data_IF_561460117802
#
_entry.id   IF_561460117802
#
_cell.length_a   1.000
_cell.length_b   1.000
_cell.length_c   1.000
_cell.angle_alpha   90.00
_cell.angle_beta   90.00
_cell.angle_gamma   90.00
#
_symmetry.space_group_name_H-M   'P 1'
#
loop_
_entity.id
_entity.type
_entity.pdbx_description
1 polymer ?
#
# COMPACT_ATOMS: atom_id res chain seq x y z
N UNK A 1 -12.90 7.62 -9.81
CA UNK A 1 -13.82 6.89 -8.72
C UNK A 1 -12.55 6.28 -7.53
N UNK A 2 -11.13 6.08 -8.05
CA UNK A 2 -10.61 5.14 -6.95
C UNK A 2 -10.45 7.09 -5.59
N UNK A 3 -9.96 7.88 -6.34
CA UNK A 3 -9.78 9.28 -5.10
C UNK A 3 -10.80 9.09 -4.36
N UNK A 4 -12.37 9.31 -5.25
CA UNK A 4 -13.87 8.91 -4.19
C UNK A 4 -13.89 7.99 -3.09
N UNK A 5 -13.36 6.92 -3.23
CA UNK A 5 -13.42 4.83 -2.49
C UNK A 5 -12.38 5.84 -1.56
N UNK A 6 -10.55 6.04 -1.80
CA UNK A 6 -10.18 6.62 -0.66
C UNK A 6 -10.91 7.79 0.17
N UNK A 7 -11.25 8.94 -0.50
CA UNK A 7 -11.78 9.86 0.37
C UNK A 7 -13.12 8.96 1.37
N UNK A 8 -13.86 7.84 1.05
CA UNK A 8 -14.72 7.54 2.08
C UNK A 8 -14.17 6.66 3.00
N UNK A 9 -12.88 6.17 2.36
CA UNK A 9 -12.13 5.31 3.46
C UNK A 9 -11.56 5.91 4.48
N UNK A 10 -10.63 6.83 4.02
CA UNK A 10 -10.03 7.89 4.44
C UNK A 10 -10.91 8.59 5.82
N UNK A 11 -11.63 8.35 6.07
CA UNK A 11 -12.49 9.01 6.99
C UNK A 11 -12.47 8.22 7.83
N UNK A 12 -12.50 6.89 7.87
CA UNK A 12 -12.03 5.63 8.92
C UNK A 12 -10.90 5.14 8.94
N UNK A 13 -9.91 5.53 8.17
CA UNK A 13 -8.37 4.87 8.28
C UNK A 13 -7.72 6.37 7.57
N UNK A 14 -7.00 7.39 8.59
CA UNK A 14 -5.90 8.11 7.44
C UNK A 14 -4.72 7.48 6.49
N UNK A 15 -4.40 6.19 7.03
CA UNK A 15 -3.63 5.79 6.04
C UNK A 15 -3.99 5.30 4.70
N UNK A 16 -4.93 5.52 4.42
CA UNK A 16 -5.58 5.31 2.58
C UNK A 16 -4.45 5.52 2.02
N UNK A 17 -4.17 4.28 1.03
CA UNK A 17 -3.29 4.51 0.08
C UNK A 17 -3.95 4.68 -1.36
N UNK A 18 -5.34 4.37 -1.77
CA UNK A 18 -6.05 3.87 -2.55
C UNK A 18 -6.61 5.45 -3.65
N UNK A 19 -6.56 5.96 -2.68
CA UNK A 19 -6.65 7.82 -2.99
C UNK A 19 -5.75 8.28 -3.66
N UNK A 20 -4.52 8.27 -3.00
CA UNK A 20 -3.23 8.15 -3.72
C UNK A 20 -2.77 7.85 -4.97
N UNK A 21 -3.26 6.65 -5.02
CA UNK A 21 -3.12 5.82 -6.36
C UNK A 21 -4.12 6.74 -7.61
N UNK A 22 -5.09 6.65 -6.64
CA UNK A 22 -5.80 7.28 -8.16
C UNK A 22 -5.58 8.40 -8.48
N UNK A 23 -4.88 9.53 -7.57
CA UNK A 23 -4.55 11.08 -8.00
C UNK A 23 -3.15 10.41 -8.62
N UNK A 24 -2.28 9.83 -8.39
CA UNK A 24 -1.21 9.68 -9.03
C UNK A 24 -1.70 8.91 -10.65
N UNK A 25 -2.81 8.34 -10.98
CA UNK A 25 -3.31 7.47 -12.24
C UNK A 25 -3.74 8.84 -12.81
N UNK A 26 -4.37 9.84 -12.52
CA UNK A 26 -4.95 10.98 -12.69
C UNK A 26 -3.78 11.62 -13.40
N UNK A 27 -2.90 12.20 -12.66
CA UNK A 27 -1.84 13.00 -13.23
C UNK A 27 -0.78 12.48 -13.65
N UNK A 28 -0.33 11.04 -13.90
CA UNK A 28 0.31 10.39 -14.65
C UNK A 28 -0.44 9.43 -16.21
N UNK A 29 -1.56 9.66 -16.08
CA UNK A 29 -2.45 8.62 -16.56
C UNK A 29 -2.04 8.83 -18.47
N UNK A 30 -1.66 10.55 -19.00
CA UNK A 30 -1.14 10.67 -20.43
C UNK A 30 -0.13 9.99 -20.60
N UNK A 31 0.80 10.30 -19.57
CA UNK A 31 2.13 9.17 -20.23
C UNK A 31 2.10 7.71 -19.72
N UNK A 32 1.42 7.21 -18.55
CA UNK A 32 1.09 5.76 -18.67
C UNK A 32 0.63 5.31 -20.44
N UNK A 33 -0.27 5.72 -20.72
CA UNK A 33 -1.14 5.47 -22.16
C UNK A 33 0.11 5.55 -23.12
N UNK A 34 0.54 6.53 -23.39
CA UNK A 34 1.68 6.98 -24.02
C UNK A 34 2.88 6.49 -23.95
N UNK A 35 3.24 5.49 -23.08
CA UNK A 35 4.41 5.01 -22.62
C UNK A 35 5.64 5.33 -23.00
N UNK A 36 5.27 6.86 -22.37
CA UNK A 36 6.59 7.88 -22.07
C UNK A 36 7.28 7.54 -20.56
N UNK A 37 7.77 6.18 -20.71
CA UNK A 37 8.85 5.70 -19.42
C UNK A 37 9.60 6.71 -19.29
N UNK A 38 10.23 7.35 -19.92
CA UNK A 38 11.68 8.17 -20.12
C UNK A 38 11.34 9.33 -19.18
N UNK A 39 10.12 10.08 -19.34
CA UNK A 39 9.72 11.15 -18.34
C UNK A 39 9.37 10.45 -16.70
N UNK A 40 8.53 9.41 -16.90
CA UNK A 40 8.21 8.53 -15.87
C UNK A 40 9.13 8.44 -14.56
N UNK A 41 10.44 7.88 -15.48
CA UNK A 41 11.87 7.21 -14.52
C UNK A 41 12.41 8.46 -14.30
N UNK A 42 12.49 9.80 -14.69
CA UNK A 42 12.85 11.45 -14.75
C UNK A 42 12.15 11.75 -13.30
N UNK A 43 11.28 11.92 -13.58
CA UNK A 43 10.12 12.27 -12.37
C UNK A 43 10.11 11.42 -11.47
N UNK A 44 9.98 10.17 -11.33
CA UNK A 44 10.51 8.82 -9.86
C UNK A 44 11.74 9.09 -9.86
N UNK A 45 12.85 9.24 -10.57
CA UNK A 45 14.00 9.83 -9.88
C UNK A 45 14.08 11.43 -9.17
N UNK A 46 13.96 12.07 -9.38
CA UNK A 46 13.66 13.78 -8.65
C UNK A 46 13.07 13.04 -7.59
N UNK A 47 11.81 12.66 -7.39
CA UNK A 47 10.83 12.11 -6.55
C UNK A 47 11.72 11.29 -5.31
N UNK A 48 12.14 10.41 -5.77
CA UNK A 48 13.14 9.63 -4.87
C UNK A 48 14.28 10.19 -4.41
N UNK A 49 15.46 11.15 -5.12
CA UNK A 49 15.97 11.96 -4.59
C UNK A 49 15.45 13.49 -3.52
N UNK A 50 14.22 14.11 -3.95
CA UNK A 50 13.98 14.75 -2.76
C UNK A 50 13.46 13.95 -1.78
N UNK A 51 12.90 13.37 -1.70
CA UNK A 51 12.46 12.27 -0.57
C UNK A 51 13.69 11.82 -0.03
N UNK A 52 14.58 11.57 -0.46
CA UNK A 52 15.63 11.09 0.38
C UNK A 52 16.30 12.36 0.64
N UNK A 53 16.77 13.21 0.48
CA UNK A 53 17.30 14.50 0.75
C UNK A 53 16.74 14.97 2.18
N UNK A 54 15.20 15.47 1.56
CA UNK A 54 13.87 15.42 2.82
C UNK A 54 14.34 15.08 4.10
N UNK A 55 14.26 13.90 4.51
CA UNK A 55 14.69 12.88 5.49
C UNK A 55 16.16 12.98 5.49
N UNK A 56 16.74 13.25 4.89
CA UNK A 56 18.11 13.71 5.46
C UNK A 56 18.32 14.50 5.99
N UNK A 57 17.79 15.50 5.28
CA UNK A 57 17.88 16.72 6.13
C UNK A 57 17.54 17.06 7.49
N UNK A 58 15.95 16.41 7.17
CA UNK A 58 15.31 16.40 8.70
C UNK A 58 15.95 15.42 9.85
N UNK A 59 16.32 13.95 9.40
CA UNK A 59 17.44 13.66 10.48
C UNK A 59 18.10 14.35 10.79
N UNK A 60 19.46 15.19 10.47
CA UNK A 60 20.20 16.47 10.93
C UNK A 60 19.53 17.79 11.80
N UNK A 61 18.36 18.20 11.01
CA UNK A 61 18.27 19.56 11.35
C UNK A 61 17.24 19.29 12.57
N UNK A 62 16.06 18.34 12.69
CA UNK A 62 15.43 18.20 13.51
C UNK A 62 15.37 16.40 14.41
N UNK A 63 16.01 15.56 14.66
CA UNK A 63 16.22 14.01 15.01
C UNK A 63 14.56 14.10 15.61
N UNK A 64 14.11 14.73 16.59
CA UNK A 64 12.94 14.47 17.61
C UNK A 64 11.70 14.12 16.11
N UNK A 65 11.54 15.06 15.35
CA UNK A 65 10.77 15.40 14.10
C UNK A 65 11.15 13.87 13.20
N UNK A 66 11.90 13.81 12.88
CA UNK A 66 12.31 12.44 12.03
C UNK A 66 12.16 11.20 12.88
N UNK A 67 11.99 11.54 13.69
CA UNK A 67 11.51 9.79 14.94
C UNK A 67 9.89 9.83 15.25
N UNK A 68 9.35 10.83 15.24
CA UNK A 68 8.04 10.98 14.86
C UNK A 68 7.18 10.42 13.46
N UNK A 69 8.16 10.84 12.57
CA UNK A 69 7.22 10.37 11.12
C UNK A 69 8.10 8.83 11.04
N UNK A 70 9.21 8.81 11.31
CA UNK A 70 9.46 6.95 11.88
C UNK A 70 8.96 5.98 12.38
N UNK A 71 7.82 6.59 12.88
CA UNK A 71 6.57 6.01 13.93
C UNK A 71 7.54 5.52 15.32
N UNK A 72 8.52 6.19 15.44
CA UNK A 72 9.45 5.94 17.05
C UNK A 72 8.81 6.97 18.30
N UNK A 73 8.24 7.86 17.65
CA UNK A 73 7.63 8.41 19.10
C UNK A 73 5.88 8.62 18.71
N UNK A 74 5.47 8.60 19.84
CA UNK A 74 4.15 9.11 20.04
C UNK A 74 4.03 10.92 19.67
N UNK A 75 3.37 11.38 19.05
CA UNK A 75 3.03 12.36 19.16
C UNK A 75 1.58 12.67 20.17
N UNK A 76 1.85 13.48 21.32
CA UNK A 76 1.30 13.25 22.58
C UNK A 76 -0.17 14.78 22.40
N UNK A 77 -0.23 14.69 20.93
CA UNK A 77 -1.08 16.03 20.65
C UNK A 77 -2.43 15.64 20.98
N UNK A 78 -3.04 16.14 22.03
CA UNK A 78 -4.68 15.43 21.83
C UNK A 78 -5.60 16.58 21.69
N UNK A 79 -6.26 16.09 19.95
CA UNK A 79 -6.67 17.19 19.70
C UNK A 79 -8.31 16.92 20.11
N UNK A 80 -9.18 18.19 20.48
CA UNK A 80 -10.45 18.16 20.97
C UNK A 80 -11.61 18.03 19.80
N UNK A 81 -11.04 18.12 18.32
CA UNK A 81 -11.82 17.71 17.38
C UNK A 81 -11.96 16.27 17.19
N UNK A 82 -13.59 15.86 17.00
CA UNK A 82 -13.41 14.20 16.50
C UNK A 82 -12.86 14.00 15.45
N UNK A 83 -12.86 12.61 15.86
CA UNK A 83 -11.57 11.54 15.01
C UNK A 83 -11.64 11.35 13.34
N UNK A 84 -12.97 11.76 13.06
CA UNK A 84 -13.19 11.67 11.00
C UNK A 84 -12.94 13.01 10.98
N UNK A 85 -13.01 14.13 11.66
CA UNK A 85 -12.68 15.34 11.54
C UNK A 85 -11.17 15.34 11.00
N UNK A 86 -10.30 14.86 11.99
CA UNK A 86 -8.83 14.44 12.12
C UNK A 86 -8.23 13.66 10.69
N UNK A 87 -9.31 12.67 10.87
CA UNK A 87 -8.95 12.08 9.75
C UNK A 87 -9.02 12.66 8.40
N UNK A 88 -10.10 12.92 7.67
CA UNK A 88 -10.58 13.93 6.89
C UNK A 88 -9.30 14.97 6.49
N UNK A 89 -9.17 15.63 7.76
CA UNK A 89 -8.14 16.53 7.47
C UNK A 89 -6.82 15.84 6.97
N UNK A 90 -6.09 14.32 7.62
CA UNK A 90 -5.11 14.33 7.33
C UNK A 90 -4.91 13.76 5.80
N UNK A 91 -5.95 12.71 5.44
CA UNK A 91 -6.65 12.34 4.58
C UNK A 91 -5.89 13.33 3.06
N UNK A 92 -6.87 14.46 3.41
CA UNK A 92 -6.51 15.82 2.44
C UNK A 92 -5.05 15.76 2.45
N UNK A 93 -4.39 16.24 3.42
CA UNK A 93 -2.83 16.48 4.00
C UNK A 93 -1.69 15.17 3.35
N UNK A 94 -2.39 14.03 3.49
CA UNK A 94 -1.51 12.73 3.12
C UNK A 94 -1.84 11.75 1.67
N UNK A 95 -2.67 12.56 1.14
CA UNK A 95 -3.15 12.51 -0.44
C UNK A 95 -2.00 13.22 -1.50
N UNK A 96 -1.80 13.94 -1.04
CA UNK A 96 -0.48 14.87 -1.56
C UNK A 96 0.99 14.49 -1.39
N UNK A 97 1.12 14.76 -0.05
CA UNK A 97 2.28 13.97 0.73
C UNK A 97 2.59 11.96 0.37
N UNK A 98 2.12 11.63 -0.03
CA UNK A 98 2.01 9.85 -0.06
C UNK A 98 2.55 10.00 -1.89
N UNK A 99 1.84 10.48 -2.83
CA UNK A 99 2.59 10.79 -3.95
C UNK A 99 4.21 11.12 -3.69
N UNK A 100 4.41 11.81 -2.96
CA UNK A 100 6.00 12.48 -2.85
C UNK A 100 6.36 10.91 -1.82
N UNK A 101 6.49 11.15 -0.44
CA UNK A 101 7.19 9.91 0.16
C UNK A 101 7.18 8.69 0.34
N UNK A 102 6.10 8.08 -0.57
CA UNK A 102 5.29 6.45 -0.56
C UNK A 102 6.40 6.06 -2.10
N UNK A 103 6.90 6.44 -3.15
CA UNK A 103 7.53 6.26 -4.19
C UNK A 103 6.86 5.79 -5.00
N UNK A 104 5.15 6.02 -4.79
CA UNK A 104 4.18 5.00 -5.95
C UNK A 104 4.33 5.52 -7.38
N UNK A 105 5.25 6.58 -7.27
CA UNK A 105 5.68 6.98 -9.67
C UNK A 105 6.27 6.36 -9.81
N UNK A 106 7.57 6.41 -9.22
CA UNK A 106 8.53 5.25 -9.65
C UNK A 106 8.43 3.80 -9.55
N UNK A 107 7.65 3.37 -8.39
CA UNK A 107 6.92 1.95 -8.40
C UNK A 107 5.86 1.59 -9.14
N UNK A 108 5.11 2.53 -9.87
CA UNK A 108 4.50 2.64 -10.80
C UNK A 108 4.89 2.00 -12.21
N UNK A 109 5.66 3.46 -12.51
CA UNK A 109 6.91 3.40 -13.82
C UNK A 109 7.28 2.04 -14.33
N UNK A 110 8.23 1.57 -13.00
CA UNK A 110 8.98 0.10 -12.95
C UNK A 110 7.99 -0.53 -13.04
N UNK A 111 6.22 -0.78 -12.61
CA UNK A 111 5.38 -1.80 -12.89
C UNK A 111 4.70 -2.03 -14.24
N UNK A 112 4.61 -0.63 -14.90
CA UNK A 112 4.35 -0.36 -16.06
C UNK A 112 5.20 -0.80 -17.28
N UNK A 113 6.71 -0.81 -17.11
CA UNK A 113 7.33 -0.83 -18.30
C UNK A 113 7.33 -2.65 -17.81
N UNK A 114 7.56 -3.29 -16.62
CA UNK A 114 7.87 -4.80 -16.48
C UNK A 114 6.48 -5.56 -17.17
N UNK A 115 5.20 -4.91 -17.21
CA UNK A 115 4.42 -5.16 -17.81
C UNK A 115 4.30 -5.27 -19.98
N UNK A 116 4.88 -4.28 -19.83
CA UNK A 116 5.51 -4.77 -21.37
C UNK A 116 6.37 -5.32 -22.17
N UNK A 117 7.61 -5.84 -20.80
CA UNK A 117 8.44 -6.44 -21.42
C UNK A 117 8.27 -8.12 -21.40
N UNK A 118 7.13 -9.02 -20.79
CA UNK A 118 7.05 -10.20 -20.64
C UNK A 118 7.47 -11.16 -19.95
N UNK A 119 8.51 -10.25 -18.84
CA UNK A 119 9.50 -10.38 -18.26
C UNK A 119 8.83 -11.95 -16.96
N UNK A 120 7.53 -10.88 -16.90
CA UNK A 120 7.08 -11.52 -15.38
C UNK A 120 6.02 -12.61 -16.68
N UNK A 121 5.42 -12.59 -17.62
CA UNK A 121 4.40 -13.47 -18.30
C UNK A 121 4.95 -14.87 -18.86
N UNK A 122 6.73 -14.45 -18.76
CA UNK A 122 7.38 -15.74 -19.17
C UNK A 122 8.54 -15.63 -18.52
N UNK A 123 8.58 -16.23 -17.15
CA UNK A 123 9.61 -16.48 -16.35
C UNK A 123 10.49 -17.32 -16.29
N UNK A 124 10.35 -18.56 -17.03
CA UNK A 124 11.44 -19.58 -17.73
C UNK A 124 12.41 -19.18 -18.51
N UNK A 125 11.89 -18.13 -19.34
CA UNK A 125 12.74 -17.34 -20.49
C UNK A 125 13.50 -16.12 -19.89
N UNK A 126 13.32 -15.69 -18.40
CA UNK A 126 14.26 -14.94 -17.95
C UNK A 126 14.61 -15.58 -16.54
N UNK A 127 14.53 -16.49 -16.37
CA UNK A 127 14.43 -17.25 -15.24
C UNK A 127 16.05 -16.52 -14.46
N UNK A 128 17.37 -16.92 -15.07
CA UNK A 128 18.53 -15.99 -14.45
C UNK A 128 18.31 -14.36 -14.02
N UNK A 129 18.22 -14.06 -15.06
CA UNK A 129 17.83 -12.44 -14.86
C UNK A 129 16.34 -12.39 -13.23
N UNK A 130 15.61 -12.96 -13.10
CA UNK A 130 14.69 -13.14 -12.12
C UNK A 130 15.36 -13.14 -10.80
N UNK A 131 16.15 -14.68 -10.83
CA UNK A 131 16.90 -15.14 -9.62
C UNK A 131 18.03 -13.79 -8.98
N UNK A 132 18.91 -13.32 -10.23
CA UNK A 132 19.69 -12.52 -9.52
C UNK A 132 18.96 -11.24 -8.96
N UNK A 133 17.93 -10.52 -9.94
CA UNK A 133 17.16 -9.46 -9.17
C UNK A 133 16.39 -10.07 -7.87
N UNK A 134 15.93 -11.15 -7.47
CA UNK A 134 15.29 -11.20 -6.73
C UNK A 134 16.39 -11.67 -5.76
N UNK A 135 17.63 -12.51 -5.71
CA UNK A 135 18.56 -12.76 -4.60
C UNK A 135 18.65 -11.26 -4.01
N UNK A 136 19.50 -10.48 -4.94
CA UNK A 136 20.30 -9.39 -4.89
C UNK A 136 19.32 -7.93 -4.53
N UNK A 137 18.09 -8.07 -5.00
CA UNK A 137 17.19 -7.01 -4.25
C UNK A 137 16.68 -7.31 -2.95
N UNK A 138 16.63 -8.68 -2.50
CA UNK A 138 16.33 -8.94 -1.09
C UNK A 138 17.58 -8.44 -0.23
N UNK A 139 18.83 -9.13 -0.95
CA UNK A 139 20.14 -8.73 0.19
C UNK A 139 19.86 -7.37 0.01
N UNK A 140 19.71 -6.70 -0.39
CA UNK A 140 20.32 -4.99 -0.83
C UNK A 140 19.39 -4.51 0.13
N UNK A 141 17.91 -4.95 -0.01
CA UNK A 141 17.04 -4.23 1.02
C UNK A 141 16.81 -4.56 2.38
N UNK A 142 17.56 -6.17 2.56
CA UNK A 142 17.53 -6.12 4.38
C UNK A 142 18.67 -5.50 4.62
N UNK A 143 20.04 -5.63 3.93
CA UNK A 143 20.92 -4.66 4.42
C UNK A 143 20.78 -3.30 4.54
N UNK A 144 19.67 -2.84 3.90
CA UNK A 144 19.64 -1.05 4.01
C UNK A 144 18.90 -1.05 4.92
N UNK A 145 17.96 -1.62 5.37
CA UNK A 145 17.09 -2.24 6.64
C UNK A 145 17.64 -2.89 8.32
N UNK A 146 19.13 -3.53 7.84
CA UNK A 146 19.69 -4.08 9.01
C UNK A 146 19.66 -3.09 10.36
N UNK A 147 20.52 -1.97 10.22
CA UNK A 147 20.98 -1.57 11.09
C UNK A 147 19.15 -0.63 11.65
N UNK A 148 18.21 0.17 11.60
CA UNK A 148 17.32 0.35 11.69
C UNK A 148 16.44 -1.08 12.04
N UNK A 149 16.52 -1.72 11.91
CA UNK A 149 16.29 -3.24 12.73
C UNK A 149 17.00 -3.57 14.33
N UNK A 150 18.38 -3.33 13.84
CA UNK A 150 19.14 -3.85 15.38
C UNK A 150 18.95 -2.44 16.55
N UNK A 151 18.95 -1.43 15.63
CA UNK A 151 18.70 -0.39 16.87
C UNK A 151 17.00 -0.48 17.64
N UNK A 152 15.62 -1.19 17.12
CA UNK A 152 14.77 -1.90 18.08
C UNK A 152 15.07 -3.18 19.05
N UNK A 153 16.25 -3.26 18.82
CA UNK A 153 16.37 -5.27 20.08
C UNK A 153 17.87 -4.57 20.69
N UNK A 154 19.30 -4.03 20.28
CA UNK A 154 20.17 -3.21 21.01
C UNK A 154 19.72 -2.24 21.22
N UNK A 155 20.70 -1.61 21.97
CA UNK A 155 20.99 -0.18 22.55
C UNK A 155 22.24 0.47 21.71
N UNK A 156 22.05 0.20 20.48
CA UNK A 156 22.72 1.41 19.08
C UNK A 156 21.95 2.35 18.94
N UNK A 157 22.97 3.51 18.89
CA UNK A 157 21.82 4.47 18.03
C UNK A 157 21.42 4.56 16.49
N UNK A 158 20.57 5.06 16.60
CA UNK A 158 20.14 5.69 14.85
C UNK A 158 20.90 6.51 14.29
N UNK A 159 21.16 6.17 13.49
CA UNK A 159 21.79 6.64 12.05
C UNK A 159 20.83 7.63 11.61
N UNK A 160 20.92 9.04 11.45
CA UNK A 160 20.14 10.01 10.86
C UNK A 160 19.37 9.86 9.07
N UNK A 161 20.29 8.60 8.75
CA UNK A 161 19.93 8.48 7.11
C UNK A 161 19.32 6.87 7.00
N UNK A 162 19.22 6.36 8.57
CA UNK A 162 18.67 5.16 8.45
C UNK A 162 17.19 5.20 7.31
N UNK A 163 15.98 5.61 7.82
CA UNK A 163 14.63 6.12 7.18
C UNK A 163 15.29 6.46 5.67
N UNK A 164 15.83 7.18 5.44
CA UNK A 164 16.01 7.44 4.03
C UNK A 164 16.63 6.63 3.18
N UNK A 165 17.62 5.40 3.90
CA UNK A 165 18.19 4.91 2.70
C UNK A 165 17.08 3.46 2.91
N UNK A 166 16.63 3.04 3.96
CA UNK A 166 15.20 1.96 4.32
C UNK A 166 14.35 2.33 2.97
N UNK A 167 13.71 3.39 3.25
CA UNK A 167 12.73 4.20 1.75
C UNK A 167 13.55 3.76 0.42
N UNK A 168 14.49 4.22 0.38
CA UNK A 168 14.84 4.22 -0.91
C UNK A 168 15.49 2.56 -1.90
N UNK A 169 15.76 1.95 -0.54
CA UNK A 169 16.10 0.52 -0.99
C UNK A 169 15.13 -0.72 -0.86
N UNK A 170 13.68 0.31 -0.35
CA UNK A 170 12.37 -0.32 -0.17
C UNK A 170 12.37 -1.02 -1.74
N UNK A 171 12.13 -0.31 -2.70
CA UNK A 171 12.03 -0.17 -3.72
C UNK A 171 12.70 -1.48 -4.30
N UNK A 172 14.22 -1.55 -4.33
CA UNK A 172 15.14 -2.74 -4.84
C UNK A 172 14.58 -3.92 -3.90
N UNK A 173 14.20 -4.03 -3.01
CA UNK A 173 13.77 -5.06 -2.50
C UNK A 173 12.44 -5.79 -2.59
N UNK A 174 11.24 -5.00 -3.23
CA UNK A 174 10.18 -5.19 -3.51
C UNK A 174 10.49 -5.20 -5.01
N UNK A 175 11.20 -5.03 -5.61
CA UNK A 175 11.40 -5.67 -7.17
C UNK A 175 12.39 -7.20 -6.90
N UNK A 176 12.77 -7.13 -5.56
CA UNK A 176 13.27 -8.85 -5.70
C UNK A 176 12.31 -9.67 -5.13
N UNK A 177 11.32 -9.08 -3.91
CA UNK A 177 10.00 -10.29 -4.09
C UNK A 177 9.16 -10.41 -5.32
N UNK A 178 8.88 -9.28 -6.34
CA UNK A 178 8.38 -9.64 -7.55
C UNK A 178 9.20 -10.03 -8.22
N UNK A 179 10.06 -10.26 -8.12
CA UNK A 179 10.98 -11.58 -9.22
C UNK A 179 10.91 -12.65 -8.79
N UNK A 180 10.83 -13.12 -7.51
CA UNK A 180 10.99 -14.32 -7.13
C UNK A 180 9.52 -14.79 -7.12
N UNK A 181 8.45 -14.16 -6.92
CA UNK A 181 7.00 -14.68 -6.92
C UNK A 181 6.82 -14.43 -8.51
N UNK A 182 7.08 -13.97 -9.05
CA UNK A 182 6.71 -14.64 -10.79
C UNK A 182 7.81 -15.77 -10.86
N UNK A 183 8.77 -15.68 -10.67
CA UNK A 183 9.43 -17.10 -11.14
C UNK A 183 8.46 -18.19 -10.09
N UNK A 184 7.62 -18.38 -9.17
CA UNK A 184 7.06 -19.02 -8.20
C UNK A 184 5.89 -18.86 -9.15
N UNK A 185 5.39 -18.08 -9.69
CA UNK A 185 4.00 -18.44 -10.37
C UNK A 185 3.77 -19.23 -11.41
N UNK A 186 5.36 -18.93 -12.37
CA UNK A 186 5.85 -19.64 -13.12
C UNK A 186 4.93 -19.35 -14.62
N UNK A 187 4.14 -18.28 -15.04
CA UNK A 187 3.88 -17.81 -15.89
C UNK A 187 2.40 -18.28 -16.32
N UNK A 188 2.10 -18.24 -17.43
CA UNK A 188 0.39 -18.27 -17.76
C UNK A 188 0.22 -20.34 -18.21
N UNK A 189 -0.55 -21.18 -17.51
CA UNK A 189 -0.72 -21.76 -18.29
C UNK A 189 -1.86 -22.43 -18.98
N UNK A 190 -1.44 -23.80 -19.84
CA UNK A 190 -2.08 -23.79 -20.91
C UNK A 190 -3.83 -24.46 -20.16
N UNK A 191 -3.64 -25.02 -19.40
CA UNK A 191 -4.99 -25.73 -18.89
C UNK A 191 -5.68 -24.19 -18.06
N UNK A 192 -4.77 -23.58 -17.40
CA UNK A 192 -5.63 -22.16 -16.79
C UNK A 192 -5.78 -22.44 -15.49
N UNK A 193 -5.39 -23.69 -14.96
CA UNK A 193 -5.85 -24.09 -13.58
C UNK A 193 -4.90 -23.74 -12.61
N UNK A 194 -5.54 -23.40 -11.79
CA UNK A 194 -4.42 -22.89 -10.43
C UNK A 194 -4.70 -23.88 -9.56
N UNK A 195 -3.85 -24.35 -8.63
CA UNK A 195 -3.97 -25.18 -7.70
C UNK A 195 -3.02 -24.74 -6.16
N UNK A 196 -3.53 -25.41 -5.21
CA UNK A 196 -2.64 -24.81 -3.92
C UNK A 196 -2.52 -23.31 -3.74
N UNK A 197 -1.15 -22.73 -3.06
CA UNK A 197 -0.79 -21.80 -2.90
C UNK A 197 -1.15 -20.50 -4.12
N UNK A 198 -0.65 -20.77 -5.02
CA UNK A 198 -1.01 -20.13 -6.62
C UNK A 198 -2.59 -19.49 -6.23
N UNK A 199 -3.72 -20.43 -6.16
CA UNK A 199 -4.81 -20.75 -6.57
C UNK A 199 -4.84 -19.43 -5.69
N UNK A 200 -4.59 -19.45 -4.16
CA UNK A 200 -4.92 -18.77 -3.04
C UNK A 200 -4.68 -17.04 -3.19
N UNK A 201 -3.47 -17.07 -3.61
CA UNK A 201 -2.78 -16.16 -4.20
C UNK A 201 -3.82 -15.52 -5.29
N UNK A 202 -4.53 -16.23 -6.43
CA UNK A 202 -4.64 -15.51 -7.34
C UNK A 202 -6.21 -14.74 -6.83
N UNK A 203 -6.70 -15.88 -6.04
CA UNK A 203 -8.41 -15.27 -5.53
C UNK A 203 -8.31 -13.87 -4.74
N UNK A 204 -7.10 -13.93 -3.61
CA UNK A 204 -6.69 -12.29 -3.21
C UNK A 204 -6.34 -11.91 -4.43
N UNK A 205 -5.53 -11.96 -4.99
CA UNK A 205 -4.90 -10.96 -6.05
C UNK A 205 -6.06 -10.03 -7.16
N UNK A 206 -7.13 -11.40 -7.45
CA UNK A 206 -8.15 -10.53 -7.77
C UNK A 206 -9.15 -9.87 -7.47
N UNK A 207 -9.22 -9.76 -5.67
CA UNK A 207 -10.03 -9.15 -5.14
C UNK A 207 -9.64 -8.33 -4.35
N UNK A 208 -8.32 -7.78 -4.61
CA UNK A 208 -7.18 -6.62 -3.82
C UNK A 208 -7.99 -5.50 -3.30
N UNK A 209 -9.08 -5.10 -3.86
CA UNK A 209 -9.73 -4.09 -3.35
C UNK A 209 -10.59 -4.48 -2.32
N UNK A 210 -11.10 -5.72 -2.35
CA UNK A 210 -12.21 -6.04 -1.25
C UNK A 210 -11.21 -6.76 -0.36
N UNK A 211 -10.44 -7.15 -0.22
CA UNK A 211 -9.06 -8.00 0.60
C UNK A 211 -8.84 -6.80 1.45
N UNK A 212 -8.35 -5.71 0.94
CA UNK A 212 -7.94 -4.27 1.57
C UNK A 212 -9.13 -3.82 2.44
N UNK A 213 -10.04 -3.17 1.89
CA UNK A 213 -10.96 -3.04 2.57
C UNK A 213 -11.95 -3.91 3.74
N UNK A 214 -11.53 -4.94 3.64
CA UNK A 214 -12.16 -5.58 4.48
C UNK A 214 -11.54 -6.02 6.14
N UNK A 215 -10.06 -5.93 5.44
CA UNK A 215 -8.95 -5.66 6.25
C UNK A 215 -9.13 -4.81 7.73
N UNK A 216 -9.24 -3.74 6.88
CA UNK A 216 -9.52 -2.47 7.43
C UNK A 216 -11.16 -2.28 8.36
N UNK A 217 -12.20 -2.69 7.76
CA UNK A 217 -13.39 -3.44 8.79
C UNK A 217 -13.23 -4.15 9.76
N UNK A 218 -12.22 -5.27 9.56
CA UNK A 218 -12.35 -6.20 10.36
C UNK A 218 -11.27 -5.54 11.42
N UNK A 219 -10.17 -4.58 11.29
CA UNK A 219 -9.27 -4.17 12.42
C UNK A 219 -10.30 -3.35 13.21
N UNK A 220 -11.30 -1.92 12.11
CA UNK A 220 -12.03 -0.92 12.16
C UNK A 220 -13.15 -1.47 14.19
N UNK A 221 -13.89 -2.82 13.10
CA UNK A 221 -14.70 -3.44 14.58
C UNK A 221 -13.97 -4.01 15.69
N UNK A 222 -12.49 -4.85 15.60
CA UNK A 222 -11.99 -5.44 17.07
C UNK A 222 -11.29 -4.06 17.45
N UNK A 223 -10.53 -3.10 16.92
CA UNK A 223 -9.93 -2.42 17.82
C UNK A 223 -10.77 -1.20 18.05
N UNK A 224 -11.73 -1.15 17.47
CA UNK A 224 -12.44 0.25 18.22
C UNK A 224 -13.51 0.11 18.37
N UNK A 225 -14.80 -0.84 17.96
CA UNK A 225 -16.31 -0.97 18.10
C UNK A 225 -16.50 -1.93 19.19
N UNK A 226 -15.76 -2.95 18.98
CA UNK A 226 -15.65 -4.00 20.39
C UNK A 226 -15.18 -3.23 21.37
N UNK A 227 -14.20 -2.54 21.87
CA UNK A 227 -13.69 -1.84 22.92
C UNK A 227 -14.89 -0.86 23.38
N UNK A 228 -15.05 -0.17 22.51
CA UNK A 228 -16.69 0.96 23.19
C UNK A 228 -17.64 0.22 23.33
N UNK A 229 -17.95 -1.47 22.76
CA UNK A 229 -19.24 -1.52 22.94
C UNK A 229 -18.80 -2.38 24.77
N UNK A 230 -17.50 -2.73 24.98
CA UNK A 230 -17.26 -3.97 25.80
C UNK A 230 -16.91 -2.87 27.12
N UNK A 231 -16.22 -2.20 26.74
CA UNK A 231 -15.16 -1.32 27.83
C UNK A 231 -16.38 -0.11 28.05
N UNK A 232 -16.95 0.58 27.55
CA UNK A 232 -17.72 1.79 27.63
C UNK A 232 -17.25 3.31 27.17
N UNK A 233 -15.70 2.72 26.65
CA UNK A 233 -15.11 3.84 26.58
C UNK A 233 -15.91 5.08 25.41
N UNK A 234 -15.33 6.21 25.67
CA UNK A 234 -15.98 7.16 24.89
C UNK A 234 -14.88 7.24 23.77
N UNK A 235 -15.74 7.46 22.24
CA UNK A 235 -14.48 7.44 21.15
C UNK A 235 -13.61 9.25 21.26
N UNK A 236 -13.52 9.78 21.96
CA UNK A 236 -12.95 10.82 22.53
C UNK A 236 -11.23 10.37 22.02
N UNK A 237 -11.14 9.51 21.05
CA UNK A 237 -9.56 9.68 20.27
C UNK A 237 -9.04 10.64 19.94
N UNK A 238 -8.71 11.46 20.16
CA UNK A 238 -7.42 12.79 19.65
C UNK A 238 -6.14 12.11 19.69
N UNK A 239 -6.14 10.91 18.27
CA UNK A 239 -4.88 10.27 18.43
C UNK A 239 -4.61 9.91 17.27
N UNK A 240 -4.15 10.67 16.30
CA UNK A 240 -3.54 10.34 15.18
C UNK A 240 -3.32 8.94 14.07
N UNK A 241 -3.42 8.60 13.19
CA UNK A 241 -3.20 8.26 12.21
C UNK A 241 -3.62 6.12 12.07
N UNK A 242 -4.75 5.93 11.64
CA UNK A 242 -5.43 4.50 11.90
C UNK A 242 -4.13 3.30 11.89
N UNK A 243 -3.23 3.42 10.93
CA UNK A 243 -2.27 2.22 11.35
C UNK A 243 -1.78 2.19 13.15
N UNK A 244 -1.57 3.73 13.71
CA UNK A 244 -0.88 3.68 14.92
C UNK A 244 -1.90 3.73 15.92
N UNK A 245 -3.30 3.99 15.61
CA UNK A 245 -4.80 3.03 16.16
C UNK A 245 -4.24 1.65 16.15
N UNK A 246 -4.39 1.17 15.81
CA UNK A 246 -4.22 -0.19 15.84
C UNK A 246 -2.92 -0.88 17.03
N UNK A 247 -2.03 0.19 16.58
CA UNK A 247 -0.91 -0.26 17.45
C UNK A 247 -0.71 0.32 18.92
N UNK A 248 -1.23 1.65 18.74
CA UNK A 248 -1.50 2.09 20.50
C UNK A 248 -2.79 1.26 20.99
N UNK A 249 -3.92 1.13 20.26
CA UNK A 249 -5.16 0.93 20.60
C UNK A 249 -4.79 -0.90 21.29
N UNK A 250 -3.82 -1.56 20.65
CA UNK A 250 -3.58 -2.88 20.74
C UNK A 250 -2.63 -2.69 22.32
N UNK A 251 -1.60 -1.75 22.16
CA UNK A 251 -0.59 -1.72 23.35
C UNK A 251 -1.48 -1.43 24.79
N UNK A 252 -2.25 -0.07 24.45
CA UNK A 252 -3.59 0.82 25.71
C UNK A 252 -4.49 -0.44 25.93
N UNK A 253 -4.47 -2.05 24.96
CA UNK A 253 -5.63 -3.05 25.66
C UNK A 253 -5.07 -3.93 25.95
N UNK A 254 -4.06 -3.94 26.84
CA UNK A 254 -2.93 -4.79 27.05
C UNK A 254 -3.09 -6.03 26.25
N UNK A 255 -3.27 -5.77 24.41
CA UNK A 255 -2.66 -6.81 24.18
C UNK A 255 -1.21 -7.21 23.84
N UNK A 256 -0.43 -7.99 23.89
CA UNK A 256 0.67 -8.27 23.99
C UNK A 256 1.15 -8.12 22.14
N UNK A 257 2.60 -8.29 22.38
CA UNK A 257 2.76 -7.92 20.55
C UNK A 257 2.60 -9.36 19.92
N UNK A 258 2.57 -10.61 20.60
CA UNK A 258 2.10 -11.61 20.35
C UNK A 258 0.68 -11.99 19.81
N UNK A 259 -0.70 -11.43 20.81
CA UNK A 259 -2.22 -11.29 20.76
C UNK A 259 -2.11 -10.69 19.56
N UNK A 260 -1.45 -9.28 19.29
CA UNK A 260 -1.73 -8.60 17.73
C UNK A 260 -0.78 -9.18 16.50
N UNK A 261 0.05 -10.00 17.07
CA UNK A 261 0.55 -10.88 15.65
C UNK A 261 -0.99 -11.61 15.49
N UNK A 262 -1.05 -12.44 16.55
CA UNK A 262 -2.02 -13.61 16.29
C UNK A 262 -3.49 -13.02 15.78
N UNK A 263 -3.62 -11.39 15.98
CA UNK A 263 -5.01 -10.96 15.16
C UNK A 263 -5.08 -10.74 14.16
N UNK A 264 -3.75 -10.20 13.85
CA UNK A 264 -3.12 -9.79 12.59
C UNK A 264 -3.02 -11.12 11.61
N UNK A 265 -2.84 -11.89 12.23
CA UNK A 265 -2.81 -13.40 11.30
C UNK A 265 -4.25 -13.95 11.05
N UNK A 266 -5.39 -14.00 11.95
CA UNK A 266 -6.50 -14.03 12.06
C UNK A 266 -7.48 -13.34 10.79
N UNK A 267 -7.28 -12.44 11.08
CA UNK A 267 -8.06 -10.84 9.97
C UNK A 267 -7.48 -11.63 8.52
N UNK A 268 -5.85 -11.68 8.48
CA UNK A 268 -5.19 -12.01 7.23
C UNK A 268 -6.12 -13.33 6.30
N UNK A 269 -5.89 -14.19 7.43
CA UNK A 269 -7.01 -15.81 7.05
C UNK A 269 -8.48 -15.75 6.72
N UNK A 270 -8.92 -14.76 7.49
CA UNK A 270 -10.55 -14.57 7.04
C UNK A 270 -10.53 -14.19 5.74
N UNK A 271 -9.95 -13.02 5.58
CA UNK A 271 -9.60 -12.34 3.98
C UNK A 271 -9.43 -13.03 3.13
N UNK A 272 -8.35 -13.92 3.28
CA UNK A 272 -8.01 -15.22 2.66
C UNK A 272 -8.89 -16.34 2.47
N UNK A 273 -10.06 -16.74 3.12
CA UNK A 273 -11.04 -17.56 3.05
C UNK A 273 -12.27 -16.41 2.62
N UNK A 274 -12.67 -15.39 2.63
CA UNK A 274 -13.53 -14.10 1.98
C UNK A 274 -13.40 -14.20 0.59
N UNK A 275 -12.03 -14.55 -0.08
CA UNK A 275 -11.72 -14.19 -1.23
C UNK A 275 -11.89 -15.43 -2.09
N UNK A 276 -11.31 -16.82 -1.20
CA UNK A 276 -11.61 -18.01 -1.57
C UNK A 276 -13.22 -18.32 -2.25
N UNK A 277 -13.97 -17.77 -1.01
CA UNK A 277 -15.21 -18.57 -1.30
C UNK A 277 -15.55 -17.57 -2.47
N UNK A 278 -15.38 -16.48 -2.19
CA UNK A 278 -16.09 -15.72 -3.68
C UNK A 278 -15.67 -16.36 -5.06
N UNK A 279 -14.18 -16.90 -5.36
CA UNK A 279 -13.73 -17.36 -5.91
C UNK A 279 -14.02 -18.84 -6.52
N UNK A 280 -14.92 -19.26 -5.25
CA UNK A 280 -15.32 -20.48 -5.54
C UNK A 280 -16.90 -20.80 -6.38
N UNK A 281 -17.32 -19.51 -5.82
CA UNK A 281 -19.04 -19.21 -6.27
C UNK A 281 -18.76 -18.30 -7.65
N UNK A 282 -17.70 -18.06 -8.27
CA UNK A 282 -17.39 -17.17 -9.51
C UNK A 282 -17.96 -15.98 -9.69
N UNK A 283 -17.81 -14.78 -8.24
CA UNK A 283 -18.32 -13.89 -7.73
C UNK A 283 -16.98 -13.22 -7.69
N UNK A 284 -17.17 -11.90 -8.18
CA UNK A 284 -15.91 -10.74 -8.23
C UNK A 284 -16.45 -10.25 -6.68
N UNK A 285 -15.16 -9.75 -6.04
CA UNK A 285 -15.52 -8.61 -5.16
C UNK A 285 -16.26 -7.67 -5.04
N UNK A 286 -17.35 -7.48 -3.62
CA UNK A 286 -18.37 -6.87 -3.82
C UNK A 286 -17.28 -5.08 -3.69
N UNK A 287 -16.35 -4.66 -3.33
CA UNK A 287 -15.61 -3.53 -3.60
C UNK A 287 -15.25 -3.28 -5.33
N UNK A 288 -14.86 -4.49 -5.72
CA UNK A 288 -14.76 -4.42 -7.13
C UNK A 288 -15.74 -4.68 -8.07
N UNK A 289 -17.14 -5.17 -7.73
CA UNK A 289 -18.15 -4.86 -8.66
C UNK A 289 -18.70 -3.27 -8.76
N UNK A 290 -18.58 -2.61 -7.10
CA UNK A 290 -19.19 -1.45 -6.68
C UNK A 290 -18.06 -0.52 -7.49
N UNK A 291 -16.86 -0.66 -7.36
CA UNK A 291 -16.00 0.33 -8.67
C UNK A 291 -16.35 0.24 -10.18
N UNK A 292 -16.50 -1.12 -10.68
CA UNK A 292 -16.69 -1.26 -11.84
C UNK A 292 -18.71 -0.56 -12.34
N UNK A 293 -19.12 -1.20 -11.42
CA UNK A 293 -20.76 -0.13 -11.90
C UNK A 293 -20.51 1.02 -12.00
N UNK A 294 -19.88 2.04 -11.02
CA UNK A 294 -19.46 2.97 -10.98
C UNK A 294 -18.95 3.79 -12.23
N UNK A 295 -17.97 2.86 -13.11
CA UNK A 295 -17.02 3.57 -13.64
C UNK A 295 -18.01 3.34 -15.05
N UNK A 296 -18.56 2.15 -15.46
CA UNK A 296 -19.90 1.72 -16.57
C UNK A 296 -20.81 3.14 -16.60
N UNK A 297 -21.11 3.17 -15.70
CA UNK A 297 -22.44 4.37 -15.53
C UNK A 297 -21.52 5.42 -15.33
N UNK A 298 -20.55 6.14 -15.27
CA UNK A 298 -19.93 7.11 -15.71
C UNK A 298 -19.41 7.44 -17.23
N UNK A 299 -18.87 6.39 -17.76
CA UNK A 299 -18.67 5.86 -19.35
C UNK A 299 -20.25 5.95 -20.43
N UNK A 300 -21.28 5.50 -19.39
CA UNK A 300 -22.99 5.95 -20.50
C UNK A 300 -23.19 7.55 -20.45
N UNK A 301 -22.85 8.04 -19.61
CA UNK A 301 -23.30 9.08 -19.59
C UNK A 301 -22.54 10.27 -20.17
N UNK A 302 -21.54 9.79 -20.92
CA UNK A 302 -20.59 10.70 -21.60
C UNK A 302 -21.40 10.32 -23.40
N UNK A 303 -21.22 11.81 -23.47
CA UNK A 303 -22.04 12.16 -25.56
C UNK A 303 -20.86 10.83 -25.85
N UNK A 304 -21.94 10.20 -26.88
CA UNK A 304 -20.76 9.94 -28.03
C UNK A 304 -20.04 10.99 -29.25
N UNK A 305 -18.79 10.14 -29.24
CA UNK A 305 -18.15 11.49 -30.00
C UNK A 305 -19.05 11.85 -31.67
N UNK A 306 -19.51 12.72 -32.10
CA UNK A 306 -19.88 13.09 -33.79
C UNK A 306 -19.24 11.72 -34.08
N UNK A 307 -19.42 11.28 -35.31
CA UNK A 307 -18.68 10.23 -36.41
C UNK A 307 -18.36 11.41 -37.23
N UNK A 308 -16.87 10.73 -37.38
CA UNK A 308 -16.19 11.80 -38.40
C UNK A 308 -17.00 12.18 -39.72
N UNK A 309 -16.69 13.58 -39.86
CA UNK A 309 -17.72 14.22 -41.30
C UNK A 309 -16.86 13.59 -42.29
N UNK A 310 -17.81 12.75 -43.24
CA UNK A 310 -17.69 12.10 -44.50
C UNK A 310 -16.75 13.20 -45.39
N UNK A 311 -15.47 13.28 -45.38
CA UNK A 311 -14.88 14.02 -46.31
C UNK A 311 -14.89 13.26 -48.13
#
# INVERSE_FOLDING_TARGET
WMILFGFVHGIFFSGDIIGAYGLAAVIFAGWFAHKRYVRLYVVGAIIALTVFSLFLVMSFVSPETAAVWSGQQENPTVTMLPWFVVNIANWFFFLFVQILVTLIVPAAAIGARLADTGIITQPDRHRRLLISTGIGGLALGALAALHSALTNVLPISQWPWDFAVKELFGIVGACGWLALLALYAGGPREDGRLTGLRRLASAVGRRSMTAYLSQTILFGTIFVIVPVLVMGQRLWVGQAGGALIVLAVGQRLWVGQAAAALIALAVWLVTVGLCTVLERGGHAGPFETLLRTAVARSERKRPRPAPPAAS
#
